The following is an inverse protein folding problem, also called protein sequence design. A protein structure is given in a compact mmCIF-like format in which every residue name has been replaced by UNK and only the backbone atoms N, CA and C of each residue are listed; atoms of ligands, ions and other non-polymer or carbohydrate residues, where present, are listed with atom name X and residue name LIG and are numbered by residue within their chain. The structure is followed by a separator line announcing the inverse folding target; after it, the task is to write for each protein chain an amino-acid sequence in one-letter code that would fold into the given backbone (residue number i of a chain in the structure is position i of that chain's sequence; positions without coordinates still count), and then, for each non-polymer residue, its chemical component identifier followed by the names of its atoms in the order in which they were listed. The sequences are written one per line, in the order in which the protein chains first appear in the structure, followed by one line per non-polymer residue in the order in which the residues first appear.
data_IF_139709013244
#
_entry.id   IF_139709013244
#
_cell.length_a   1.000
_cell.length_b   1.000
_cell.length_c   1.000
_cell.angle_alpha   90.00
_cell.angle_beta   90.00
_cell.angle_gamma   90.00
#
_symmetry.space_group_name_H-M   'P 1'
#
loop_
_entity.id
_entity.type
_entity.pdbx_description
1 polymer ?
#
# COMPACT_ATOMS: atom_id res chain seq x y z
N UNK A 1 -2.74 5.03 -12.25
CA UNK A 1 -3.31 4.78 -10.98
C UNK A 1 -2.93 4.49 -9.94
N UNK A 2 -3.15 4.68 -8.61
CA UNK A 2 -2.74 4.12 -7.53
C UNK A 2 -3.45 2.82 -6.98
N UNK A 3 -2.89 2.11 -6.57
CA UNK A 3 -3.10 0.65 -6.10
C UNK A 3 -2.61 -0.03 -4.57
N UNK A 4 -3.37 -0.72 -4.22
CA UNK A 4 -2.76 -1.17 -2.55
C UNK A 4 -2.86 -2.97 -3.13
N UNK A 5 -1.72 -3.80 -2.67
CA UNK A 5 -1.88 -4.85 -2.58
C UNK A 5 -2.39 -5.50 -1.37
N UNK A 6 -3.59 -6.65 -1.39
CA UNK A 6 -3.68 -7.26 -0.45
C UNK A 6 -3.44 -9.12 -0.37
N UNK A 7 -2.89 -9.55 0.39
CA UNK A 7 -2.59 -10.64 0.83
C UNK A 7 -2.95 -11.57 1.83
N UNK A 8 -3.92 -12.54 2.12
CA UNK A 8 -4.63 -13.06 3.09
C UNK A 8 -6.04 -11.83 3.13
N UNK A 9 -6.46 -11.04 2.55
CA UNK A 9 -7.02 -9.51 3.52
C UNK A 9 -6.04 -7.84 4.14
N UNK A 10 -4.88 -8.50 4.52
CA UNK A 10 -4.28 -7.94 4.69
C UNK A 10 -3.43 -6.90 3.69
N UNK A 11 -3.45 -5.22 4.02
CA UNK A 11 -2.73 -4.86 3.15
C UNK A 11 -0.83 -5.11 3.43
N UNK A 12 0.14 -5.22 1.99
CA UNK A 12 0.90 -5.80 1.96
C UNK A 12 1.95 -4.42 1.30
N UNK A 13 2.72 -3.81 2.07
CA UNK A 13 3.43 -3.25 1.73
C UNK A 13 3.15 -1.25 1.08
N UNK A 14 3.62 -0.90 0.51
CA UNK A 14 3.51 0.83 0.03
C UNK A 14 2.83 0.77 -0.83
N UNK A 15 1.63 1.56 -0.90
CA UNK A 15 1.25 2.19 -2.32
C UNK A 15 1.71 1.77 -3.87
N UNK A 16 1.61 0.97 -4.92
CA UNK A 16 2.15 0.95 -5.47
C UNK A 16 1.33 2.01 -6.90
N UNK A 17 1.98 2.45 -8.13
CA UNK A 17 1.67 3.24 -9.26
C UNK A 17 2.09 2.04 -10.63
N UNK A 18 0.91 2.19 -10.97
CA UNK A 18 1.10 1.76 -12.56
C UNK A 18 -0.07 2.38 -13.47
N UNK A 19 0.43 1.86 -14.63
CA UNK A 19 -0.62 2.98 -15.64
C UNK A 19 -2.09 1.62 -16.03
N UNK A 20 -3.15 2.34 -16.71
CA UNK A 20 -4.31 1.76 -17.08
C UNK A 20 -3.75 0.20 -17.72
N UNK A 21 -3.18 0.07 -18.64
CA UNK A 21 -2.87 -1.33 -19.45
C UNK A 21 -2.45 -2.16 -18.25
N UNK A 22 -1.23 -1.56 -17.43
CA UNK A 22 -0.82 -2.91 -16.04
C UNK A 22 -1.93 -3.45 -15.73
N UNK A 23 -2.54 -1.57 -14.86
CA UNK A 23 -3.52 -2.60 -13.97
C UNK A 23 -4.49 -3.46 -15.00
N UNK A 24 -5.14 -3.45 -15.72
CA UNK A 24 -6.04 -4.42 -16.32
C UNK A 24 -5.29 -5.76 -16.49
N UNK A 25 -4.03 -5.65 -16.57
CA UNK A 25 -2.95 -7.26 -16.40
C UNK A 25 -2.73 -7.62 -15.55
N UNK A 26 -2.43 -6.92 -14.64
CA UNK A 26 -2.45 -7.08 -13.31
C UNK A 26 -3.89 -8.09 -12.55
N UNK A 27 -5.03 -6.82 -12.80
CA UNK A 27 -6.32 -7.26 -12.64
C UNK A 27 -6.76 -8.61 -13.21
N UNK A 28 -6.72 -8.54 -14.56
CA UNK A 28 -6.88 -10.03 -15.15
C UNK A 28 -5.99 -11.33 -14.61
N UNK A 29 -4.20 -11.03 -14.64
CA UNK A 29 -3.65 -12.14 -14.31
C UNK A 29 -4.15 -12.82 -12.55
N UNK A 30 -4.16 -11.59 -11.98
CA UNK A 30 -5.04 -11.91 -10.14
C UNK A 30 -5.80 -11.07 -9.50
N UNK A 31 -7.61 -11.24 -9.86
CA UNK A 31 -8.42 -10.72 -9.96
C UNK A 31 -8.48 -10.25 -8.06
N UNK A 32 -9.07 -9.43 -7.49
CA UNK A 32 -8.46 -8.99 -5.84
C UNK A 32 -8.14 -9.20 -5.43
N UNK A 33 -6.51 -9.28 -5.73
CA UNK A 33 -5.58 -9.46 -5.00
C UNK A 33 -4.67 -7.71 -5.34
N UNK A 34 -5.22 -6.95 -5.88
CA UNK A 34 -5.00 -5.56 -6.40
C UNK A 34 -6.27 -4.67 -5.91
N UNK A 35 -5.84 -4.01 -4.82
CA UNK A 35 -7.43 -3.25 -4.30
C UNK A 35 -6.48 -1.37 -5.36
N UNK A 36 -7.31 -1.25 -6.13
CA UNK A 36 -8.13 -0.07 -6.73
C UNK A 36 -8.06 1.53 -5.54
N UNK A 37 -6.98 2.06 -5.53
CA UNK A 37 -7.03 3.20 -4.50
C UNK A 37 -7.48 4.79 -5.29
N UNK A 38 -7.13 4.90 -6.16
CA UNK A 38 -7.11 5.95 -7.15
C UNK A 38 -7.04 5.91 -8.56
N UNK A 39 -8.07 6.46 -9.08
CA UNK A 39 -7.57 6.09 -10.84
C UNK A 39 -7.64 7.61 -11.38
N UNK A 40 -7.75 7.79 -12.92
CA UNK A 40 -8.45 8.95 -13.34
C UNK A 40 -6.72 9.77 -13.31
N UNK A 41 -5.31 9.63 -12.60
CA UNK A 41 -4.45 10.60 -12.35
C UNK A 41 -3.80 11.22 -13.15
N UNK A 42 -3.79 12.38 -13.73
CA UNK A 42 -3.04 12.58 -15.37
C UNK A 42 -1.47 12.33 -15.36
N UNK A 43 -0.81 12.24 -14.67
CA UNK A 43 0.64 11.94 -14.72
C UNK A 43 0.61 10.60 -13.57
N UNK A 44 2.01 10.09 -14.11
CA UNK A 44 2.72 9.46 -12.77
C UNK A 44 3.22 10.08 -12.07
N UNK A 45 4.30 11.12 -11.97
CA UNK A 45 4.88 11.68 -11.12
C UNK A 45 3.73 12.58 -9.99
N UNK A 46 2.45 12.85 -10.92
CA UNK A 46 0.94 12.84 -9.62
C UNK A 46 1.07 11.70 -8.91
N UNK A 47 0.64 10.41 -9.45
CA UNK A 47 -0.02 9.68 -8.89
C UNK A 47 1.70 9.22 -7.98
N UNK A 48 2.62 8.59 -8.48
CA UNK A 48 4.07 8.47 -7.17
C UNK A 48 3.66 9.60 -6.25
N UNK A 49 3.65 11.03 -6.29
CA UNK A 49 3.07 11.94 -4.89
C UNK A 49 2.02 11.68 -4.17
N UNK A 50 1.39 11.39 -5.01
CA UNK A 50 0.07 10.92 -3.94
C UNK A 50 0.21 9.56 -3.67
N UNK A 51 0.83 8.46 -4.04
CA UNK A 51 1.04 7.12 -3.66
C UNK A 51 2.17 7.23 -2.32
N UNK A 52 3.13 8.10 -2.37
CA UNK A 52 3.71 8.09 -1.29
C UNK A 52 2.65 9.27 0.19
N UNK A 53 1.72 10.01 -0.30
CA UNK A 53 1.84 10.81 0.21
C UNK A 53 1.97 11.59 1.35
N UNK A 54 2.06 11.42 2.80
CA UNK A 54 3.40 12.14 3.48
C UNK A 54 4.23 11.06 3.78
N UNK A 55 4.10 9.61 2.94
CA UNK A 55 5.84 9.20 3.33
C UNK A 55 6.70 9.46 4.29
N UNK A 56 6.94 8.79 5.27
CA UNK A 56 7.86 9.91 6.28
C UNK A 56 7.13 9.76 7.46
N UNK A 57 5.61 9.53 7.81
CA UNK A 57 5.08 8.83 9.06
C UNK A 57 5.19 7.80 9.32
N UNK A 58 6.24 7.63 10.81
CA UNK A 58 6.78 6.89 11.51
C UNK A 58 5.83 6.00 11.73
N UNK A 59 4.70 4.97 10.81
CA UNK A 59 4.29 4.05 11.94
C UNK A 59 5.14 3.55 12.92
N UNK A 60 4.64 3.53 14.33
CA UNK A 60 5.63 3.23 15.32
C UNK A 60 5.70 1.33 14.84
N UNK A 61 6.95 1.10 14.54
CA UNK A 61 7.06 -0.13 14.36
C UNK A 61 7.30 -0.60 15.94
N UNK A 62 6.42 -1.35 16.38
CA UNK A 62 6.23 -1.66 17.76
C UNK A 62 7.02 -3.02 17.65
N UNK A 63 8.41 -2.53 17.76
CA UNK A 63 9.67 -3.74 18.36
C UNK A 63 8.81 -4.48 19.36
N UNK A 64 8.99 -5.90 18.97
CA UNK A 64 8.69 -7.00 19.91
C UNK A 64 9.14 -7.40 21.27
N UNK A 65 9.75 -5.94 21.80
CA UNK A 65 10.50 -5.51 23.31
C UNK A 65 9.17 -5.07 23.92
N UNK A 66 8.61 -3.98 23.64
CA UNK A 66 7.25 -3.36 24.55
C UNK A 66 6.57 -4.50 25.34
N UNK A 67 6.27 -6.02 24.76
CA UNK A 67 5.82 -7.03 25.80
C UNK A 67 6.11 -7.71 26.78
N UNK A 68 7.51 -7.15 26.94
CA UNK A 68 8.11 -7.47 28.24
C UNK A 68 8.05 -6.85 29.65
N UNK A 69 7.78 -5.65 29.48
CA UNK A 69 8.35 -4.98 30.42
C UNK A 69 6.48 -4.63 31.45
N UNK A 70 5.18 -5.38 31.09
CA UNK A 70 4.06 -5.24 31.81
C UNK A 70 3.90 -6.07 32.12
N UNK A 71 4.52 -7.22 32.51
CA UNK A 71 4.59 -8.34 33.24
C UNK A 71 5.52 -8.24 35.19
N UNK A 72 5.72 -6.85 35.30
CA UNK A 72 6.57 -6.96 36.34
C UNK A 72 6.23 -5.75 37.26
N UNK A 73 4.97 -5.09 36.93
CA UNK A 73 4.75 -3.79 38.58
C UNK A 73 3.31 -3.94 39.11
#
# INVERSE_FOLDING_TARGET
MIYQTRLRGEVVGPNGVCDQDEWEMMELARPGVNLLVRSGIESEGIAERLARGTSGDTKPRVSRDSVRLSLLS
#
